data_IF_184863087822
#
_entry.id   IF_184863087822
#
_cell.length_a   1.000
_cell.length_b   1.000
_cell.length_c   1.000
_cell.angle_alpha   90.00
_cell.angle_beta   90.00
_cell.angle_gamma   90.00
#
_symmetry.space_group_name_H-M   'P 1'
#
loop_
_entity.id
_entity.type
_entity.pdbx_description
1 polymer ?
#
# COMPACT_ATOMS: atom_id res chain seq x y z
N UNK A 1 -16.48 -11.81 -3.54
CA UNK A 1 -15.76 -10.98 -3.98
C UNK A 1 -14.51 -10.61 -2.88
N UNK A 2 -13.49 -10.56 -3.13
CA UNK A 2 -12.14 -10.41 -1.70
C UNK A 2 -12.20 -9.42 -1.17
N UNK A 3 -12.57 -8.10 -1.42
CA UNK A 3 -12.96 -7.25 -0.54
C UNK A 3 -13.48 -7.29 1.11
N UNK A 4 -14.95 -8.23 1.08
CA UNK A 4 -15.47 -9.13 2.25
C UNK A 4 -14.45 -9.48 2.82
N UNK A 5 -13.18 -10.03 3.02
CA UNK A 5 -12.24 -10.93 3.29
C UNK A 5 -11.12 -10.11 4.01
N UNK A 6 -10.90 -8.79 3.00
CA UNK A 6 -9.88 -8.22 3.76
C UNK A 6 -10.17 -6.58 4.28
N UNK A 7 -11.26 -6.30 4.24
CA UNK A 7 -11.62 -4.55 4.60
C UNK A 7 -11.77 -5.60 5.96
N UNK A 8 -12.32 -6.51 6.80
CA UNK A 8 -12.17 -6.77 8.08
C UNK A 8 -10.96 -7.14 8.59
N UNK A 9 -9.89 -7.58 7.97
CA UNK A 9 -8.50 -7.70 8.44
C UNK A 9 -7.66 -6.66 8.45
N UNK A 10 -8.15 -5.69 7.54
CA UNK A 10 -7.06 -4.41 7.19
C UNK A 10 -7.69 -3.87 8.58
N UNK A 11 -9.16 -3.42 8.94
CA UNK A 11 -9.57 -2.70 10.36
C UNK A 11 -8.97 -3.91 11.64
N UNK A 12 -8.84 -5.14 11.60
CA UNK A 12 -8.17 -6.05 12.49
C UNK A 12 -6.72 -5.49 13.05
N UNK A 13 -6.19 -5.31 11.87
CA UNK A 13 -4.92 -5.04 12.00
C UNK A 13 -4.38 -3.49 12.23
N UNK A 14 -5.04 -2.48 12.07
CA UNK A 14 -5.04 -0.80 12.50
C UNK A 14 -5.20 -1.42 13.52
N UNK A 15 -5.96 -1.58 14.36
CA UNK A 15 -6.61 -1.84 16.02
C UNK A 15 -5.64 -2.39 16.64
N UNK A 16 -4.59 -4.29 16.21
CA UNK A 16 -3.68 -4.28 16.89
C UNK A 16 -2.71 -2.98 16.70
N UNK A 17 -2.37 -2.44 15.63
CA UNK A 17 -1.40 -1.60 15.82
C UNK A 17 -1.56 -0.68 16.89
N UNK A 18 -2.75 -0.04 16.82
CA UNK A 18 -3.46 0.87 17.75
C UNK A 18 -2.95 1.03 19.15
N UNK A 19 -3.75 -0.22 19.73
CA UNK A 19 -3.35 -0.82 20.93
C UNK A 19 -1.80 -0.78 20.84
N UNK A 20 -1.15 -1.92 20.38
CA UNK A 20 0.68 -2.06 20.58
C UNK A 20 1.08 -0.95 20.77
N UNK A 21 0.85 0.23 20.22
CA UNK A 21 1.45 1.51 19.99
C UNK A 21 1.19 2.26 20.53
N UNK A 22 0.00 2.31 21.22
CA UNK A 22 -0.87 3.68 21.63
C UNK A 22 0.39 4.41 23.13
N UNK A 23 1.00 4.07 23.44
CA UNK A 23 2.06 4.70 24.10
C UNK A 23 3.36 5.50 23.80
N UNK A 24 3.42 4.84 22.31
CA UNK A 24 5.04 5.06 21.58
C UNK A 24 4.82 6.16 20.85
N UNK A 25 5.75 6.95 21.29
CA UNK A 25 6.04 8.06 20.19
C UNK A 25 6.19 8.26 18.53
N UNK A 26 6.53 9.01 18.07
CA UNK A 26 5.98 8.74 16.41
C UNK A 26 7.58 8.75 16.39
N UNK A 27 8.65 9.47 16.39
CA UNK A 27 10.17 9.28 16.27
C UNK A 27 10.21 7.39 16.60
N UNK A 28 9.94 6.96 17.61
CA UNK A 28 9.66 5.53 17.88
C UNK A 28 9.37 4.68 17.45
N UNK A 29 8.27 4.76 17.14
CA UNK A 29 6.98 3.95 15.97
C UNK A 29 7.84 4.40 14.85
N UNK A 30 8.44 5.11 13.89
CA UNK A 30 9.29 5.05 12.74
C UNK A 30 10.84 4.44 13.09
N UNK A 31 11.31 4.43 14.32
CA UNK A 31 12.07 3.59 14.32
C UNK A 31 11.88 1.93 14.44
N UNK A 32 10.92 1.45 15.07
CA UNK A 32 10.07 0.69 14.78
C UNK A 32 10.18 -0.28 13.71
N UNK A 33 8.96 0.90 12.78
CA UNK A 33 8.25 0.74 11.48
C UNK A 33 9.63 0.31 10.10
N UNK A 34 10.69 0.92 10.45
CA UNK A 34 12.21 1.04 9.83
C UNK A 34 13.07 -0.26 10.34
N UNK A 35 13.00 -0.66 11.42
CA UNK A 35 13.91 -1.73 11.59
C UNK A 35 13.30 -3.27 12.04
N UNK A 36 11.94 -3.02 12.42
CA UNK A 36 11.32 -4.66 12.83
C UNK A 36 10.56 -5.14 11.91
N UNK A 37 9.81 -4.42 11.16
CA UNK A 37 8.55 -4.69 9.55
C UNK A 37 9.12 -5.27 8.38
N UNK A 38 8.75 -6.11 8.43
CA UNK A 38 8.89 -6.75 6.81
C UNK A 38 7.51 -6.98 5.61
N UNK A 39 7.78 -6.95 4.94
CA UNK A 39 6.38 -6.83 4.04
C UNK A 39 5.69 -8.49 4.36
N UNK A 40 6.93 -9.60 4.48
CA UNK A 40 6.74 -11.11 4.85
C UNK A 40 5.33 -10.71 6.38
N UNK A 41 5.64 -9.86 7.01
CA UNK A 41 4.81 -9.86 7.99
C UNK A 41 3.34 -9.23 7.73
N UNK A 42 3.15 -8.02 7.15
CA UNK A 42 2.29 -8.01 6.42
C UNK A 42 1.03 -8.80 5.43
N UNK A 43 2.14 -9.73 4.53
CA UNK A 43 1.69 -10.67 4.04
C UNK A 43 0.78 -12.05 5.02
N UNK A 44 1.35 -12.31 6.09
CA UNK A 44 0.99 -13.40 7.49
C UNK A 44 -0.31 -12.82 7.57
N UNK A 45 -0.22 -11.56 8.37
CA UNK A 45 -1.67 -11.20 8.63
C UNK A 45 -2.38 -10.93 7.61
N UNK A 46 -2.52 -10.40 6.55
CA UNK A 46 -3.29 -10.12 5.51
C UNK A 46 -3.74 -11.97 4.98
N UNK A 47 -2.98 -12.63 4.77
CA UNK A 47 -3.33 -14.31 4.37
C UNK A 47 -4.18 -14.93 5.73
N UNK A 48 -3.83 -14.25 6.83
CA UNK A 48 -4.13 -15.33 8.43
C UNK A 48 -5.73 -15.62 8.23
N UNK A 49 -6.74 -14.66 7.66
CA UNK A 49 -8.47 -15.31 7.36
C UNK A 49 -8.59 -16.44 7.12
N UNK A 50 -8.13 -16.84 5.95
CA UNK A 50 -7.99 -17.87 4.90
C UNK A 50 -7.43 -19.05 5.56
N UNK A 51 -6.35 -18.62 6.57
CA UNK A 51 -6.10 -20.04 7.02
C UNK A 51 -5.56 -21.11 5.98
N UNK A 52 -5.35 -22.11 6.34
CA UNK A 52 -5.10 -23.33 5.71
C UNK A 52 -5.42 -22.88 4.14
N UNK A 53 -6.19 -21.64 3.74
CA UNK A 53 -6.68 -22.30 1.68
C UNK A 53 -5.81 -20.90 1.16
N UNK A 54 -4.63 -20.48 2.29
CA UNK A 54 -3.59 -19.45 1.58
C UNK A 54 -2.63 -19.88 1.26
N UNK A 55 -1.86 -20.19 -0.05
CA UNK A 55 -0.78 -20.63 -0.04
C UNK A 55 0.30 -19.09 -0.26
N UNK A 56 1.25 -18.67 0.23
CA UNK A 56 1.84 -18.01 0.85
C UNK A 56 3.45 -17.87 -0.20
N UNK A 57 3.44 -17.19 -0.86
CA UNK A 57 4.90 -17.22 -1.81
C UNK A 57 5.65 -16.32 -1.15
N UNK A 58 6.39 -16.24 -0.83
CA UNK A 58 7.26 -15.59 0.05
C UNK A 58 8.94 -15.57 -0.21
N UNK A 59 8.95 -16.51 -1.87
CA UNK A 59 10.17 -16.44 -2.77
C UNK A 59 10.08 -15.50 -3.40
N UNK A 60 11.19 -14.22 -3.31
CA UNK A 60 11.02 -13.47 -4.25
C UNK A 60 11.61 -13.41 -5.43
N UNK A 61 11.96 -14.46 -6.11
CA UNK A 61 12.36 -15.15 -7.52
C UNK A 61 11.26 -16.09 -8.25
N UNK A 62 9.98 -15.60 -8.87
CA UNK A 62 9.99 -15.74 -10.33
C UNK A 62 9.58 -14.44 -11.05
N UNK A 63 10.41 -13.58 -10.81
CA UNK A 63 10.25 -12.45 -11.91
C UNK A 63 9.61 -13.11 -13.10
N UNK A 64 9.70 -13.62 -13.59
CA UNK A 64 8.94 -14.20 -15.25
C UNK A 64 7.21 -14.86 -14.86
N UNK A 65 6.95 -14.94 -13.64
CA UNK A 65 5.34 -15.25 -13.65
C UNK A 65 4.91 -14.42 -12.33
N UNK A 66 4.06 -13.57 -12.77
CA UNK A 66 2.92 -13.03 -11.62
C UNK A 66 3.00 -13.79 -10.07
N UNK A 67 4.37 -13.51 -9.33
CA UNK A 67 4.00 -14.48 -7.98
C UNK A 67 3.23 -13.28 -7.00
N UNK A 68 2.09 -14.02 -7.19
CA UNK A 68 1.18 -13.16 -5.84
C UNK A 68 1.96 -13.67 -4.89
N UNK A 69 1.75 -12.79 -3.44
CA UNK A 69 2.17 -12.93 -2.28
C UNK A 69 1.13 -13.72 -1.40
N UNK A 70 -0.08 -13.80 -1.81
CA UNK A 70 -1.14 -14.35 -1.14
C UNK A 70 -1.96 -15.52 -2.41
N UNK A 71 -2.08 -16.44 -2.16
CA UNK A 71 -3.05 -17.17 -3.36
C UNK A 71 -3.73 -18.44 -3.11
N UNK A 72 -5.38 -17.94 -2.96
CA UNK A 72 -6.31 -19.07 -2.63
C UNK A 72 -7.09 -19.15 -3.37
N UNK A 73 -6.50 -20.58 -3.97
CA UNK A 73 -7.01 -21.72 -5.38
C UNK A 73 -8.31 -21.80 -5.42
N UNK A 74 -9.13 -21.93 -4.33
CA UNK A 74 -10.57 -22.71 -3.70
C UNK A 74 -11.32 -21.36 -3.96
N UNK A 75 -10.84 -19.72 -4.30
CA UNK A 75 -11.65 -18.68 -4.30
C UNK A 75 -11.37 -17.73 -5.82
N UNK A 76 -10.33 -18.56 -6.30
CA UNK A 76 -9.76 -18.10 -7.62
C UNK A 76 -9.35 -16.51 -6.65
N UNK A 77 -8.64 -16.18 -5.40
CA UNK A 77 -8.31 -15.33 -5.35
C UNK A 77 -6.38 -14.88 -5.52
N UNK A 78 -5.68 -13.99 -5.88
CA UNK A 78 -4.65 -13.31 -5.72
C UNK A 78 -4.60 -12.01 -5.18
N UNK A 79 -3.59 -12.08 -4.27
CA UNK A 79 -3.20 -10.68 -3.50
C UNK A 79 -2.35 -10.26 -3.67
N UNK A 80 -1.22 -8.97 -4.22
CA UNK A 80 0.23 -8.68 -3.87
C UNK A 80 0.41 -7.48 -2.82
N UNK A 81 1.03 -7.99 -2.21
CA UNK A 81 1.41 -6.70 -0.69
C UNK A 81 2.27 -6.00 -0.85
N UNK A 82 2.50 -4.86 -0.11
CA UNK A 82 3.38 -3.98 -0.39
C UNK A 82 3.53 -3.02 1.26
N UNK A 83 4.92 -4.08 2.03
CA UNK A 83 4.97 -2.56 2.81
C UNK A 83 5.87 -1.61 2.66
N UNK A 84 5.42 -0.35 2.84
CA UNK A 84 6.33 1.41 2.33
C UNK A 84 6.90 1.37 3.49
N UNK A 85 7.90 1.53 3.77
CA UNK A 85 8.88 1.85 4.62
C UNK A 85 10.11 2.85 4.46
N UNK A 86 10.85 3.21 5.01
CA UNK A 86 12.12 3.94 4.57
C UNK A 86 13.38 2.29 4.95
N UNK A 87 14.33 2.63 4.24
CA UNK A 87 15.10 1.53 3.75
C UNK A 87 16.31 2.10 4.29
N UNK A 88 17.28 1.17 4.80
CA UNK A 88 18.61 1.36 5.18
C UNK A 88 19.37 1.90 3.84
N UNK A 89 20.25 3.02 3.44
CA UNK A 89 20.79 3.48 2.43
C UNK A 89 22.27 3.22 2.60
N UNK A 90 22.87 3.46 1.54
CA UNK A 90 24.29 2.94 1.49
C UNK A 90 25.27 3.21 2.14
N UNK A 91 24.50 4.11 3.36
CA UNK A 91 25.32 5.31 3.88
C UNK A 91 24.73 4.71 5.59
N UNK A 92 24.12 3.84 5.90
CA UNK A 92 23.45 3.14 7.04
C UNK A 92 22.57 3.45 7.74
N UNK A 93 22.13 4.96 6.89
CA UNK A 93 20.77 5.64 7.57
C UNK A 93 19.45 5.20 7.03
N UNK A 94 18.15 5.04 7.85
CA UNK A 94 17.05 4.50 6.85
C UNK A 94 16.28 5.83 6.25
N UNK A 95 16.72 5.83 4.88
CA UNK A 95 16.12 7.07 4.21
C UNK A 95 16.14 7.08 2.94
N UNK A 96 16.06 5.53 2.63
CA UNK A 96 15.71 5.15 0.84
C UNK A 96 13.68 5.25 0.95
N UNK A 97 13.37 5.58 0.09
CA UNK A 97 11.93 5.22 0.32
C UNK A 97 11.94 4.41 -1.24
N UNK A 98 10.52 3.99 -1.07
CA UNK A 98 9.92 2.92 -1.90
C UNK A 98 10.38 3.13 -3.31
N UNK A 99 10.85 2.56 -4.19
CA UNK A 99 10.86 3.27 -5.28
C UNK A 99 9.56 2.88 -6.68
N UNK A 100 8.95 4.41 -7.57
CA UNK A 100 7.80 4.00 -8.29
C UNK A 100 7.51 3.06 -8.87
N UNK A 101 9.11 2.76 -9.14
CA UNK A 101 9.02 1.33 -10.34
C UNK A 101 8.49 -0.06 -9.80
N UNK A 102 8.31 -0.41 -9.14
CA UNK A 102 8.33 -1.92 -8.06
C UNK A 102 6.30 -0.83 -7.76
N UNK A 103 6.14 0.03 -7.32
CA UNK A 103 4.68 -0.03 -6.96
C UNK A 103 3.71 0.15 -8.60
N UNK A 104 4.05 0.77 -9.47
CA UNK A 104 3.81 0.84 -10.82
C UNK A 104 3.59 -0.49 -11.31
N UNK A 105 4.51 -1.40 -11.54
CA UNK A 105 4.35 -2.97 -11.60
C UNK A 105 3.68 -3.47 -11.18
N UNK A 106 3.29 -2.88 -9.92
CA UNK A 106 2.23 -3.90 -9.45
C UNK A 106 0.32 -3.68 -9.50
N UNK A 107 0.84 -2.09 -9.75
CA UNK A 107 -0.06 -1.65 -10.32
C UNK A 107 -0.81 -1.90 -11.83
N UNK A 108 0.05 -2.01 -13.01
CA UNK A 108 0.16 -2.79 -14.19
C UNK A 108 -0.65 -4.25 -14.50
N UNK A 109 -0.02 -4.71 -12.88
CA UNK A 109 -0.48 -6.30 -12.73
C UNK A 109 -2.31 -6.50 -12.41
N UNK A 110 -2.46 -5.53 -11.48
CA UNK A 110 -4.20 -5.26 -10.80
C UNK A 110 -4.95 -5.05 -12.41
N UNK A 111 -4.29 -4.04 -12.83
CA UNK A 111 -5.00 -3.14 -13.88
C UNK A 111 -5.32 -4.28 -15.42
N UNK A 112 -4.58 -5.05 -15.31
CA UNK A 112 -4.85 -6.53 -16.34
C UNK A 112 -4.98 -7.45 -16.04
N UNK A 113 -5.16 -7.46 -14.99
CA UNK A 113 -6.13 -8.68 -14.08
C UNK A 113 -7.28 -8.43 -14.56
N UNK A 114 -7.82 -6.87 -14.13
CA UNK A 114 -9.14 -6.30 -13.90
C UNK A 114 -9.77 -6.67 -15.33
N UNK A 115 -8.94 -6.05 -16.16
CA UNK A 115 -9.12 -5.97 -17.74
C UNK A 115 -9.60 -7.56 -18.50
N UNK A 116 -9.08 -8.64 -17.53
CA UNK A 116 -9.25 -9.85 -18.39
C UNK A 116 -10.55 -10.41 -17.41
N UNK A 117 -11.48 -9.43 -16.76
CA UNK A 117 -12.78 -10.30 -16.33
C UNK A 117 -12.30 -10.42 -14.90
N UNK A 118 -11.29 -10.80 -13.91
CA UNK A 118 -10.52 -10.94 -12.88
C UNK A 118 -11.05 -9.64 -11.62
N UNK A 119 -12.07 -9.00 -12.00
CA UNK A 119 -12.05 -7.91 -10.90
C UNK A 119 -12.99 -8.37 -9.45
N UNK A 120 -12.88 -8.12 -8.77
CA UNK A 120 -13.07 -8.76 -7.07
C UNK A 120 -12.46 -9.55 -6.83
N UNK A 121 -11.58 -10.60 -7.60
CA UNK A 121 -10.88 -11.35 -7.41
C UNK A 121 -9.17 -10.89 -7.62
N UNK A 122 -8.69 -10.31 -7.92
CA UNK A 122 -7.54 -9.34 -7.35
C UNK A 122 -7.43 -8.41 -6.43
N UNK A 123 -6.62 -7.97 -5.68
CA UNK A 123 -6.36 -6.66 -4.92
C UNK A 123 -4.56 -6.95 -4.82
N UNK A 124 -4.47 -5.74 -4.59
CA UNK A 124 -3.00 -4.74 -4.23
C UNK A 124 -3.57 -3.85 -3.24
N UNK A 125 -2.47 -4.52 -2.01
CA UNK A 125 -2.59 -4.14 -0.61
C UNK A 125 -1.28 -3.45 -0.23
N UNK A 126 -1.84 -1.74 0.26
CA UNK A 126 -0.47 -1.56 0.26
C UNK A 126 -0.85 -1.22 1.79
N UNK A 127 0.73 -1.03 3.02
CA UNK A 127 0.66 -0.75 3.94
C UNK A 127 1.79 0.06 4.42
N UNK A 128 1.82 0.98 5.44
CA UNK A 128 3.03 1.79 6.24
C UNK A 128 2.30 2.02 7.51
N UNK A 129 3.87 2.24 8.07
CA UNK A 129 3.02 2.97 9.69
C UNK A 129 2.82 4.23 9.51
N UNK A 130 1.99 4.74 10.34
CA UNK A 130 1.89 6.69 10.15
C UNK A 130 2.59 7.24 10.96
N UNK A 131 4.35 7.16 11.21
CA UNK A 131 5.56 7.68 11.81
C UNK A 131 5.96 8.72 10.32
N UNK A 132 5.72 8.87 9.36
CA UNK A 132 6.00 9.55 8.36
C UNK A 132 5.17 11.29 8.56
N UNK A 133 5.97 12.15 8.03
CA UNK A 133 5.11 13.53 8.17
C UNK A 133 4.37 13.92 6.96
N UNK A 134 4.58 13.06 5.89
CA UNK A 134 4.30 12.78 4.35
C UNK A 134 4.76 11.82 4.37
N UNK A 135 3.34 11.11 2.65
CA UNK A 135 3.25 10.07 2.22
C UNK A 135 4.44 9.48 1.41
N UNK A 136 5.15 11.13 0.61
CA UNK A 136 6.00 11.22 -0.53
C UNK A 136 7.68 10.59 0.25
N UNK A 137 7.59 10.45 1.87
CA UNK A 137 8.77 10.25 2.86
C UNK A 137 9.21 8.41 2.23
N UNK A 138 7.89 8.53 1.87
CA UNK A 138 8.04 6.32 2.02
C UNK A 138 7.97 6.26 0.56
N UNK A 139 7.45 6.72 -0.10
CA UNK A 139 7.17 6.64 -2.13
C UNK A 139 7.94 7.45 -2.68
N UNK A 140 8.47 7.13 -3.86
CA UNK A 140 8.85 8.13 -4.82
C UNK A 140 7.76 9.16 -5.94
N UNK A 141 7.18 9.98 -5.25
CA UNK A 141 6.07 10.29 -5.87
C UNK A 141 6.42 11.79 -6.63
N UNK A 142 7.78 12.36 -6.64
CA UNK A 142 8.34 13.53 -7.16
C UNK A 142 8.52 12.90 -8.81
N UNK A 143 8.37 13.65 -9.74
CA UNK A 143 9.28 13.89 -10.98
C UNK A 143 10.63 14.08 -11.22
N UNK A 144 11.48 14.30 -10.13
CA UNK A 144 12.92 14.41 -9.87
C UNK A 144 13.43 13.95 -8.98
N UNK A 145 14.46 13.65 -8.36
CA UNK A 145 15.56 13.22 -7.61
C UNK A 145 15.05 14.21 -5.98
N UNK A 146 15.51 14.11 -5.09
CA UNK A 146 15.43 15.24 -4.02
C UNK A 146 14.63 14.82 -2.88
N UNK A 147 14.75 15.98 -1.66
CA UNK A 147 14.03 16.07 -0.28
C UNK A 147 12.26 16.52 -0.96
N UNK A 148 12.27 17.27 -1.69
CA UNK A 148 10.76 17.74 -1.93
C UNK A 148 10.98 18.16 -3.90
N UNK A 149 11.06 17.24 -4.34
CA UNK A 149 10.61 17.40 -5.98
C UNK A 149 9.21 18.08 -6.15
N UNK A 150 8.93 18.64 -7.46
CA UNK A 150 7.54 18.80 -7.48
C UNK A 150 6.64 17.47 -7.74
N UNK A 151 5.57 17.25 -7.78
CA UNK A 151 4.68 15.97 -7.53
C UNK A 151 4.67 15.43 -9.25
N UNK A 152 4.59 14.50 -9.24
CA UNK A 152 4.20 13.94 -10.87
C UNK A 152 2.47 13.17 -10.07
N UNK A 153 2.01 14.01 -10.61
CA UNK A 153 0.54 13.82 -10.82
C UNK A 153 -0.12 12.68 -11.24
N UNK A 154 1.16 11.87 -12.09
CA UNK A 154 0.51 10.95 -13.29
C UNK A 154 0.52 9.75 -11.74
N UNK A 155 1.84 9.73 -11.08
CA UNK A 155 1.97 8.61 -9.88
C UNK A 155 0.82 9.07 -8.76
N UNK A 156 0.78 9.99 -8.70
CA UNK A 156 -0.19 10.75 -7.48
C UNK A 156 -1.38 10.06 -8.08
N UNK A 157 -1.67 9.89 -9.16
CA UNK A 157 -3.65 9.24 -9.49
C UNK A 157 -3.97 7.92 -9.16
N UNK A 158 -2.28 7.45 -8.78
CA UNK A 158 -3.16 6.04 -8.35
C UNK A 158 -3.60 5.75 -6.80
N UNK A 159 -3.24 7.09 -5.91
CA UNK A 159 -3.94 7.21 -4.80
C UNK A 159 -4.60 8.41 -4.62
N UNK A 160 -6.03 7.97 -4.97
CA UNK A 160 -6.87 8.57 -4.72
C UNK A 160 -7.66 9.47 -3.08
N UNK A 161 -6.94 8.97 -2.16
CA UNK A 161 -6.96 9.79 -0.83
C UNK A 161 -5.90 10.71 -0.67
N UNK A 162 -4.89 11.13 -1.64
CA UNK A 162 -4.33 11.98 -1.52
C UNK A 162 -4.50 13.26 -2.58
N UNK A 163 -4.11 14.75 -1.35
CA UNK A 163 -4.47 15.81 -1.84
C UNK A 163 -3.80 16.40 -2.10
N UNK A 164 -3.20 17.63 -2.46
CA UNK A 164 -2.19 18.58 -2.48
C UNK A 164 -2.95 20.08 -2.30
N UNK A 165 -1.87 20.75 -1.46
CA UNK A 165 -2.29 22.41 -1.08
C UNK A 165 -1.24 23.36 -2.19
N UNK A 166 -0.30 22.54 -2.87
CA UNK A 166 0.72 23.51 -3.21
C UNK A 166 1.82 22.13 -4.15
N UNK A 167 2.69 22.34 -4.67
CA UNK A 167 3.28 21.62 -6.15
C UNK A 167 4.01 20.44 -5.69
N UNK A 168 4.37 20.75 -4.26
CA UNK A 168 5.96 20.37 -3.65
C UNK A 168 5.58 18.44 -3.32
N UNK A 169 5.89 17.49 -3.04
CA UNK A 169 5.66 16.18 -2.37
C UNK A 169 5.34 16.68 -1.20
N UNK A 170 6.20 17.42 -0.59
CA UNK A 170 5.40 17.36 0.86
C UNK A 170 4.10 18.53 0.90
N UNK A 171 3.74 18.81 0.22
CA UNK A 171 2.51 19.30 0.83
C UNK A 171 1.35 18.63 0.02
N UNK A 172 1.61 16.97 -0.05
CA UNK A 172 0.60 16.12 0.15
C UNK A 172 0.48 15.57 1.05
N UNK A 173 -1.35 15.55 1.37
CA UNK A 173 -1.52 15.41 2.51
C UNK A 173 -2.79 14.63 2.49
N UNK A 174 -3.21 13.62 3.68
CA UNK A 174 -3.72 12.45 3.40
C UNK A 174 -5.73 13.25 3.58
N UNK A 175 -6.88 12.16 2.80
CA UNK A 175 -8.16 12.92 2.68
C UNK A 175 -8.58 12.08 3.70
N UNK A 176 -8.45 11.98 5.04
CA UNK A 176 -8.77 11.30 6.04
C UNK A 176 -10.76 11.37 5.83
N UNK A 177 -11.34 12.57 5.68
CA UNK A 177 -12.49 12.51 5.88
C UNK A 177 -13.33 11.49 4.63
N UNK A 178 -12.56 10.80 3.90
CA UNK A 178 -12.69 10.02 2.76
C UNK A 178 -12.19 8.35 3.34
N UNK A 179 -11.67 8.23 4.51
CA UNK A 179 -10.89 7.02 4.91
C UNK A 179 -12.27 5.91 4.74
N UNK A 180 -12.08 4.69 4.60
CA UNK A 180 -13.15 3.69 4.61
C UNK A 180 -14.07 3.47 3.90
N UNK A 181 -13.70 4.95 2.57
CA UNK A 181 -15.19 4.42 1.66
C UNK A 181 -14.35 4.37 0.32
N UNK A 182 -15.16 3.91 -0.24
CA UNK A 182 -15.36 3.22 -1.64
C UNK A 182 -14.57 4.03 -2.73
N UNK A 183 -13.36 4.40 -3.13
CA UNK A 183 -13.35 5.55 -4.04
C UNK A 183 -12.85 5.12 -5.47
N UNK A 184 -12.98 5.18 -6.29
CA UNK A 184 -12.19 5.18 -7.96
C UNK A 184 -10.44 5.23 -8.32
N UNK A 185 -10.09 4.64 -8.95
CA UNK A 185 -8.79 4.81 -9.17
C UNK A 185 -9.19 5.36 -10.86
N UNK A 186 -8.69 7.00 -10.52
CA UNK A 186 -8.53 7.67 -11.58
C UNK A 186 -7.61 7.99 -12.31
N UNK A 187 -6.23 7.64 -13.03
CA UNK A 187 -5.00 7.33 -13.25
C UNK A 187 -5.20 7.75 -14.88
N UNK A 188 -4.78 8.67 -15.32
CA UNK A 188 -4.56 9.62 -16.22
C UNK A 188 -4.38 8.42 -17.63
N UNK A 189 -3.56 7.14 -16.85
CA UNK A 189 -3.40 6.11 -17.76
C UNK A 189 -4.23 5.23 -17.63
N UNK A 190 -5.61 5.50 -17.03
CA UNK A 190 -6.77 4.51 -17.61
C UNK A 190 -7.99 5.11 -18.02
N UNK A 191 -7.80 5.74 -18.51
CA UNK A 191 -8.70 6.49 -19.94
C UNK A 191 -9.84 5.82 -19.73
N UNK A 192 -10.01 4.54 -20.71
CA UNK A 192 -10.56 2.94 -20.54
C UNK A 192 -11.03 2.54 -19.48
N UNK A 193 -11.77 3.32 -18.39
CA UNK A 193 -12.40 3.42 -17.72
C UNK A 193 -12.16 1.77 -16.95
N UNK A 194 -11.35 1.91 -16.04
CA UNK A 194 -10.86 0.73 -15.29
C UNK A 194 -11.76 0.14 -14.14
N UNK A 195 -12.34 -0.50 -13.50
CA UNK A 195 -13.26 -0.95 -12.40
C UNK A 195 -12.48 -1.02 -11.59
N UNK A 196 -11.18 -0.38 -11.18
CA UNK A 196 -10.67 -0.73 -9.96
C UNK A 196 -10.85 0.28 -8.65
N UNK A 197 -10.94 -0.07 -7.98
CA UNK A 197 -11.33 0.34 -6.65
C UNK A 197 -10.61 0.35 -5.42
N UNK A 198 -10.42 1.62 -4.71
CA UNK A 198 -9.53 1.68 -3.61
C UNK A 198 -10.15 2.44 -2.21
N UNK A 199 -9.91 1.83 -1.07
CA UNK A 199 -10.33 2.18 -0.09
C UNK A 199 -9.06 1.97 0.83
N UNK A 200 -8.98 3.46 1.38
CA UNK A 200 -8.37 4.31 2.24
C UNK A 200 -8.70 3.92 3.81
N UNK A 201 -7.63 2.97 4.45
CA UNK A 201 -8.18 2.68 6.23
C UNK A 201 -6.73 3.28 6.93
N UNK A 202 -7.29 4.33 7.83
CA UNK A 202 -6.42 5.06 8.33
C UNK A 202 -7.30 6.17 8.84
N UNK A 203 -6.49 7.09 10.77
CA UNK A 203 -7.67 8.17 10.66
C UNK A 203 -5.89 9.10 11.19
N UNK A 204 -6.43 10.41 11.36
CA UNK A 204 -4.95 10.98 11.66
C UNK A 204 -4.14 10.71 13.26
N UNK A 205 -4.70 9.50 14.18
CA UNK A 205 -3.53 9.64 15.25
C UNK A 205 -3.82 7.68 15.09
N UNK A 206 -4.25 6.66 13.63
CA UNK A 206 -4.15 5.82 14.01
C UNK A 206 -2.28 5.59 13.66
N UNK A 207 -1.70 4.06 14.04
CA UNK A 207 -0.43 3.98 14.00
C UNK A 207 -0.21 3.49 12.85
N UNK A 208 -0.95 3.10 11.94
CA UNK A 208 -0.78 2.01 11.06
C UNK A 208 -1.36 2.76 9.85
N UNK A 209 -1.61 2.65 8.86
CA UNK A 209 -2.38 2.90 7.66
C UNK A 209 -2.14 1.70 6.79
N UNK A 210 -3.38 1.38 6.00
CA UNK A 210 -3.52 0.46 4.50
C UNK A 210 -4.19 1.60 3.50
N UNK A 211 -3.84 1.08 2.45
CA UNK A 211 -4.78 1.27 1.04
C UNK A 211 -5.44 -0.02 0.15
N UNK A 212 -6.43 -0.42 -0.06
CA UNK A 212 -6.36 -1.69 -0.64
C UNK A 212 -6.69 -1.22 -1.90
N UNK A 213 -6.82 -1.90 -3.00
CA UNK A 213 -6.82 -1.88 -4.61
C UNK A 213 -7.58 -2.89 -4.90
N UNK A 214 -8.64 -3.61 -5.47
CA UNK A 214 -9.41 -4.39 -6.39
C UNK A 214 -10.41 -3.87 -7.38
#
# INVERSE_FOLDING_TARGET
>A
MIDKYLISNCLFMIDEFNERYENVSKEELKKIADSEYSEADMVVRLGYPFRQMANFNMQGRSKQAAGNDIVVKSKDFRIEVKLLKNYKSSKGSYSSSTTWKEIERDFHWLLEEVKNGNSGKRAFVIGWFNAVECFSQIIQLGKSAGSQPDIDHRKKGYFPFLVHNGEKTRDILYMYKDSYEKMPVHSLYNADGSDVNCMFFGEKDDKFHIAMYW
#
